data_IF_508904919636
#
_entry.id   IF_508904919636
#
_cell.length_a   1.000
_cell.length_b   1.000
_cell.length_c   1.000
_cell.angle_alpha   90.00
_cell.angle_beta   90.00
_cell.angle_gamma   90.00
#
_symmetry.space_group_name_H-M   'P 1'
#
loop_
_entity.id
_entity.type
_entity.pdbx_description
1 polymer ?
#
# COMPACT_ATOMS: atom_id res chain seq x y z
N UNK A 1 -0.51 21.02 13.42
CA UNK A 1 -0.62 19.80 13.88
C UNK A 1 0.41 19.12 13.64
N UNK A 2 1.43 18.10 14.72
CA UNK A 2 2.01 17.28 14.86
C UNK A 2 1.85 16.24 13.95
N UNK A 3 2.53 15.56 13.10
CA UNK A 3 1.82 14.61 12.52
C UNK A 3 2.93 13.41 13.38
N UNK A 4 2.43 12.38 14.27
CA UNK A 4 3.16 11.66 15.24
C UNK A 4 4.14 11.05 14.50
N UNK A 5 5.39 10.59 15.37
CA UNK A 5 6.48 9.94 14.67
C UNK A 5 5.57 8.46 13.95
N UNK A 6 6.42 7.90 13.21
CA UNK A 6 5.98 6.45 12.77
C UNK A 6 5.98 5.86 13.43
N UNK A 7 4.98 5.12 13.41
CA UNK A 7 4.88 3.86 14.64
C UNK A 7 5.06 2.30 13.23
N UNK A 8 5.79 1.05 14.13
CA UNK A 8 6.16 0.27 13.33
C UNK A 8 5.54 -1.19 14.02
N UNK A 9 5.27 -1.91 13.53
CA UNK A 9 4.32 -3.33 13.89
C UNK A 9 4.78 -4.33 13.00
N UNK A 10 5.05 -5.44 13.75
CA UNK A 10 5.57 -6.47 12.85
C UNK A 10 4.07 -7.56 12.61
N UNK A 11 3.46 -8.38 11.67
CA UNK A 11 2.97 -8.88 10.89
C UNK A 11 3.32 -9.63 9.46
N UNK A 12 1.84 -10.28 8.83
CA UNK A 12 1.75 -11.31 8.30
C UNK A 12 0.92 -11.04 7.30
N UNK A 13 0.51 -11.27 6.11
CA UNK A 13 -0.46 -10.97 4.57
C UNK A 13 -1.58 -10.79 5.43
N UNK A 14 -2.17 -12.03 6.60
CA UNK A 14 -3.57 -11.87 7.18
C UNK A 14 -3.60 -10.77 7.85
N UNK A 15 -2.69 -9.96 8.19
CA UNK A 15 -2.99 -8.44 9.14
C UNK A 15 -3.22 -7.56 8.49
N UNK A 16 -3.47 -7.65 6.99
CA UNK A 16 -3.84 -6.23 6.10
C UNK A 16 -4.81 -5.75 5.90
N UNK A 17 -5.97 -6.58 6.54
CA UNK A 17 -7.44 -6.24 6.61
C UNK A 17 -7.54 -5.07 7.76
N UNK A 18 -6.79 -5.14 8.77
CA UNK A 18 -6.76 -3.85 9.60
C UNK A 18 -6.01 -2.79 9.59
N UNK A 19 -4.71 -3.15 9.09
CA UNK A 19 -4.16 -2.11 8.94
C UNK A 19 -4.99 -0.52 7.68
N UNK A 20 -5.72 -1.46 6.09
CA UNK A 20 -6.30 -0.72 5.64
C UNK A 20 -7.85 -0.36 5.89
N UNK A 21 -8.13 -1.20 6.96
CA UNK A 21 -9.72 -0.83 7.54
C UNK A 21 -9.15 0.64 8.25
N UNK A 22 -7.83 0.56 8.97
CA UNK A 22 -7.47 1.70 10.01
C UNK A 22 -7.33 2.77 9.05
N UNK A 23 -6.49 2.53 7.67
CA UNK A 23 -5.95 3.48 7.10
C UNK A 23 -7.80 4.45 6.65
N UNK A 24 -8.23 3.86 5.52
CA UNK A 24 -9.43 4.12 5.43
C UNK A 24 -10.52 5.09 6.72
N UNK A 25 -10.52 5.11 7.94
CA UNK A 25 -10.66 5.38 8.65
C UNK A 25 -9.86 6.92 9.54
N UNK A 26 -8.85 6.63 9.08
CA UNK A 26 -7.93 7.84 9.91
C UNK A 26 -8.82 9.20 10.09
N UNK A 27 -9.30 9.77 9.22
CA UNK A 27 -9.96 10.95 8.87
C UNK A 27 -8.69 12.12 8.69
N UNK A 28 -7.57 11.49 8.89
CA UNK A 28 -6.76 12.42 8.52
C UNK A 28 -5.92 12.34 7.09
N UNK A 29 -5.84 13.22 6.24
CA UNK A 29 -5.30 13.32 5.21
C UNK A 29 -3.87 13.55 4.53
N UNK A 30 -2.77 13.22 6.13
CA UNK A 30 -1.70 13.12 5.83
C UNK A 30 -1.94 11.58 6.65
N UNK A 31 -2.47 10.80 6.57
CA UNK A 31 -2.17 9.10 7.36
C UNK A 31 -1.70 8.70 6.04
N UNK A 32 -0.91 7.53 5.83
CA UNK A 32 -0.21 6.93 5.42
C UNK A 32 0.08 5.45 6.40
N UNK A 33 0.40 4.25 5.15
CA UNK A 33 0.38 2.90 5.55
C UNK A 33 1.92 2.31 4.55
N UNK A 34 2.82 2.00 5.08
CA UNK A 34 3.96 1.32 4.62
C UNK A 34 4.32 -0.37 4.70
N UNK A 35 3.40 -1.35 4.09
CA UNK A 35 3.87 -2.12 4.19
C UNK A 35 5.29 -3.03 3.59
N UNK A 36 6.08 -3.00 4.44
CA UNK A 36 7.22 -3.66 4.53
C UNK A 36 7.37 -4.81 4.23
N UNK A 37 8.33 -5.50 3.34
CA UNK A 37 8.80 -6.96 2.96
C UNK A 37 9.80 -7.39 3.82
N UNK A 38 9.98 -8.25 4.97
CA UNK A 38 10.87 -8.60 5.69
C UNK A 38 12.17 -8.89 5.35
N UNK A 39 13.14 -8.42 5.48
CA UNK A 39 14.61 -8.45 4.64
C UNK A 39 14.44 -8.59 2.82
N UNK A 40 13.88 -7.40 2.75
CA UNK A 40 13.74 -6.76 1.19
C UNK A 40 13.51 -5.82 1.35
N UNK A 41 14.30 -4.64 0.41
CA UNK A 41 13.83 -3.31 0.38
C UNK A 41 12.76 -2.53 -0.18
N UNK A 42 12.09 -3.75 -0.36
CA UNK A 42 10.83 -3.56 -1.21
C UNK A 42 9.50 -3.60 -0.23
N UNK A 43 8.63 -2.66 -0.91
CA UNK A 43 7.55 -2.10 0.17
C UNK A 43 5.98 -1.89 -0.64
N UNK A 44 5.13 -1.71 -0.21
CA UNK A 44 3.83 -0.78 -0.95
C UNK A 44 3.43 0.21 -0.05
N UNK A 45 3.38 1.02 -0.63
CA UNK A 45 2.55 2.53 0.18
C UNK A 45 1.49 2.90 -0.24
N UNK A 46 0.51 3.05 0.71
CA UNK A 46 -0.89 3.43 0.68
C UNK A 46 -1.57 4.57 1.25
N UNK A 47 -2.07 5.52 0.36
CA UNK A 47 -2.38 6.56 1.27
C UNK A 47 -3.94 6.19 0.48
N UNK A 48 -5.27 6.85 1.60
CA UNK A 48 -6.25 6.79 0.88
C UNK A 48 -7.11 7.50 2.20
N UNK A 49 -8.50 7.30 1.73
CA UNK A 49 -9.67 8.14 2.64
C UNK A 49 -10.78 6.69 2.45
N UNK A 50 -12.36 7.34 3.35
CA UNK A 50 -13.48 6.48 3.19
C UNK A 50 -13.67 5.82 1.96
N UNK A 51 -13.06 6.05 0.80
CA UNK A 51 -13.76 5.75 -0.11
C UNK A 51 -12.87 4.46 -0.78
N UNK A 52 -11.86 4.53 -0.18
CA UNK A 52 -10.40 3.80 -1.02
C UNK A 52 -8.99 3.94 -0.91
N UNK A 53 -8.14 3.81 -1.51
CA UNK A 53 -6.79 4.03 -1.32
C UNK A 53 -6.03 4.27 -2.76
N UNK A 54 -4.84 5.10 -2.52
CA UNK A 54 -3.84 4.65 -3.59
C UNK A 54 -2.42 3.96 -3.63
N UNK A 55 -2.74 3.07 -4.74
CA UNK A 55 -1.11 2.76 -4.34
C UNK A 55 -0.05 3.14 -4.65
N UNK A 56 0.85 3.53 -4.48
CA UNK A 56 2.12 4.10 -4.54
C UNK A 56 3.41 3.60 -4.90
N UNK A 57 3.11 3.10 -6.50
CA UNK A 57 4.95 2.24 -6.87
C UNK A 57 5.97 3.34 -7.76
N UNK A 58 6.72 4.25 -6.90
CA UNK A 58 8.09 4.89 -7.45
C UNK A 58 8.62 4.20 -8.29
N UNK A 59 8.77 4.54 -9.32
CA UNK A 59 10.05 4.20 -10.58
C UNK A 59 11.24 4.71 -10.53
N UNK A 60 12.24 5.21 -9.83
CA UNK A 60 13.25 5.83 -9.78
C UNK A 60 14.40 4.84 -9.68
N UNK A 61 14.41 3.78 -9.46
CA UNK A 61 15.50 2.54 -9.66
C UNK A 61 14.89 1.40 -10.38
N UNK A 62 15.75 1.13 -11.58
CA UNK A 62 15.75 -0.29 -12.09
C UNK A 62 14.82 -1.39 -11.53
N UNK A 63 15.33 -1.95 -10.53
CA UNK A 63 14.40 -2.40 -9.87
C UNK A 63 12.81 -2.12 -9.87
N UNK A 64 12.46 -1.08 -9.36
CA UNK A 64 11.18 -0.83 -9.40
C UNK A 64 10.41 -0.86 -10.30
N UNK A 65 11.37 -0.21 -11.25
CA UNK A 65 11.18 -0.14 -12.76
C UNK A 65 11.08 -1.59 -13.51
N UNK A 66 11.62 -2.67 -13.15
CA UNK A 66 11.14 -3.88 -13.52
C UNK A 66 9.78 -4.35 -13.04
N UNK A 67 9.31 -3.82 -11.79
CA UNK A 67 8.21 -4.30 -11.54
C UNK A 67 7.25 -3.69 -11.95
N UNK A 68 6.97 -2.65 -13.26
CA UNK A 68 5.99 -2.06 -14.00
C UNK A 68 5.24 -2.61 -14.84
N UNK A 69 5.55 -3.86 -15.53
CA UNK A 69 4.72 -4.88 -16.53
C UNK A 69 3.47 -5.45 -15.18
N UNK A 70 4.41 -6.22 -14.41
CA UNK A 70 3.35 -6.64 -13.07
C UNK A 70 2.46 -5.71 -12.71
N UNK A 71 2.69 -4.78 -12.21
CA UNK A 71 1.96 -3.78 -11.91
C UNK A 71 0.33 -2.91 -12.36
N UNK A 72 0.91 -3.09 -13.94
CA UNK A 72 -0.07 -2.45 -14.89
C UNK A 72 -1.06 -4.22 -15.22
N UNK A 73 -0.39 -5.34 -14.82
CA UNK A 73 -1.31 -6.30 -15.01
C UNK A 73 -1.59 -6.55 -13.99
N UNK A 74 -1.44 -6.41 -13.08
CA UNK A 74 -2.43 -7.15 -11.85
C UNK A 74 -3.49 -5.79 -11.21
N UNK A 75 -3.82 -4.70 -12.17
CA UNK A 75 -4.50 -3.51 -12.33
C UNK A 75 -5.38 -3.58 -13.53
N UNK A 76 -4.84 -4.35 -14.64
CA UNK A 76 -5.51 -4.63 -15.63
C UNK A 76 -6.60 -5.66 -15.56
N UNK A 77 -6.26 -6.79 -14.90
CA UNK A 77 -7.19 -8.05 -14.15
C UNK A 77 -7.96 -7.43 -12.72
N UNK A 78 -7.81 -6.77 -12.57
CA UNK A 78 -8.81 -5.89 -11.24
C UNK A 78 -9.29 -4.76 -11.48
N UNK A 79 -9.32 -4.59 -13.19
CA UNK A 79 -10.07 -3.01 -13.52
C UNK A 79 -9.35 -1.72 -12.63
N UNK A 80 -8.48 -1.95 -11.73
CA UNK A 80 -8.56 -0.58 -11.43
C UNK A 80 -7.62 0.26 -12.82
N UNK A 81 -7.98 1.40 -11.89
CA UNK A 81 -6.95 2.65 -12.97
C UNK A 81 -5.77 2.81 -12.66
N UNK A 82 -5.22 3.10 -13.54
CA UNK A 82 -3.15 3.05 -13.34
C UNK A 82 -3.50 4.99 -14.07
N UNK A 83 -2.91 5.76 -13.22
CA UNK A 83 -2.07 6.96 -13.26
C UNK A 83 -0.22 7.01 -12.99
N UNK A 84 -0.28 7.45 -13.95
CA UNK A 84 1.35 7.78 -14.49
C UNK A 84 1.57 9.46 -13.73
N UNK A 85 2.25 9.60 -12.99
CA UNK A 85 2.81 10.66 -12.45
C UNK A 85 4.23 11.43 -12.22
N UNK A 86 4.35 12.76 -12.00
CA UNK A 86 5.54 12.74 -11.79
C UNK A 86 5.90 13.91 -10.66
N UNK A 87 6.83 13.67 -9.83
CA UNK A 87 7.00 14.51 -8.90
C UNK A 87 7.83 15.61 -9.02
N UNK A 88 7.87 16.40 -8.22
CA UNK A 88 8.25 17.79 -8.16
C UNK A 88 10.14 17.40 -8.77
N UNK A 89 10.55 16.65 -8.00
CA UNK A 89 12.34 16.07 -8.70
C UNK A 89 12.16 14.98 -10.34
N UNK A 90 11.22 15.21 -10.84
CA UNK A 90 10.84 14.51 -11.97
C UNK A 90 10.60 12.73 -11.67
N UNK A 91 11.10 12.81 -10.80
CA UNK A 91 10.86 11.18 -10.25
C UNK A 91 9.07 10.48 -10.85
N UNK A 92 9.31 9.85 -11.72
CA UNK A 92 8.00 8.72 -12.02
C UNK A 92 7.35 7.89 -11.24
N UNK A 93 5.74 7.90 -11.00
CA UNK A 93 5.77 6.94 -10.10
C UNK A 93 3.67 6.07 -10.96
N UNK A 94 3.93 5.26 -10.82
CA UNK A 94 2.89 4.69 -10.69
C UNK A 94 1.64 4.73 -9.48
N UNK A 95 0.31 5.22 -10.14
CA UNK A 95 -0.37 5.25 -8.80
C UNK A 95 -1.49 4.55 -9.30
N UNK A 96 -1.94 3.50 -8.74
CA UNK A 96 -3.43 2.57 -8.56
C UNK A 96 -4.40 2.66 -7.76
N UNK A 97 -5.37 2.99 -8.25
CA UNK A 97 -6.69 4.02 -7.21
C UNK A 97 -7.40 2.31 -7.43
N UNK A 98 -7.96 2.22 -6.19
CA UNK A 98 -8.60 0.77 -5.16
C UNK A 98 -9.52 1.55 -4.61
N UNK A 99 -10.72 1.66 -5.32
CA UNK A 99 -12.06 1.97 -4.49
C UNK A 99 -12.47 0.39 -3.93
N UNK A 100 -13.55 0.76 -2.89
CA UNK A 100 -14.26 -0.24 -2.41
C UNK A 100 -14.29 -0.29 -0.96
N UNK A 101 -15.09 -1.25 -0.12
CA UNK A 101 -14.81 -1.58 1.11
C UNK A 101 -13.31 -1.91 1.64
N UNK A 102 -13.10 -2.05 2.94
CA UNK A 102 -11.74 -1.85 3.20
C UNK A 102 -11.19 -3.49 3.12
N UNK A 103 -12.36 -4.50 2.72
CA UNK A 103 -11.72 -5.81 2.87
C UNK A 103 -11.37 -6.50 1.36
N UNK A 104 -12.15 -5.53 0.43
CA UNK A 104 -12.02 -5.37 -1.47
C UNK A 104 -10.37 -4.94 -1.52
N UNK A 105 -10.29 -3.83 -0.90
CA UNK A 105 -8.80 -3.49 -0.50
C UNK A 105 -8.11 -3.99 -0.43
N UNK A 106 -7.74 -4.50 1.15
CA UNK A 106 -6.45 -5.35 1.11
C UNK A 106 -7.02 -6.50 0.53
N UNK A 107 -7.73 -6.97 0.33
CA UNK A 107 -7.70 -8.60 -1.06
C UNK A 107 -6.73 -7.72 -2.27
N UNK A 108 -6.82 -6.91 -2.73
CA UNK A 108 -6.33 -6.06 -3.84
C UNK A 108 -4.43 -5.88 -3.28
N UNK A 109 -4.74 -5.37 -2.52
CA UNK A 109 -2.82 -4.95 -1.49
C UNK A 109 -2.41 -6.59 -1.20
N UNK A 110 -3.21 -7.29 -0.71
CA UNK A 110 -2.41 -8.91 -0.82
C UNK A 110 -2.33 -9.55 -2.51
N UNK A 111 -3.14 -9.29 -3.27
CA UNK A 111 -2.63 -9.58 -4.46
C UNK A 111 -1.39 -9.02 -5.34
N UNK A 112 -1.11 -7.63 -4.77
CA UNK A 112 -0.32 -6.98 -5.24
C UNK A 112 0.86 -7.39 -4.73
N UNK A 113 1.15 -7.86 -3.54
CA UNK A 113 2.04 -8.17 -2.56
C UNK A 113 2.79 -9.58 -2.99
N UNK A 114 1.36 -10.53 -3.50
CA UNK A 114 1.77 -12.07 -4.10
C UNK A 114 2.38 -11.42 -5.44
N UNK A 115 1.70 -11.14 -6.15
CA UNK A 115 2.25 -11.60 -7.66
C UNK A 115 3.37 -10.08 -8.21
N UNK A 116 3.73 -9.50 -7.45
CA UNK A 116 4.56 -8.05 -7.89
C UNK A 116 5.50 -8.28 -7.36
N UNK A 117 5.47 -9.05 -6.14
CA UNK A 117 6.57 -8.86 -5.00
C UNK A 117 6.79 -9.96 -4.59
N UNK A 118 6.28 -11.21 -5.09
CA UNK A 118 6.50 -12.56 -4.84
C UNK A 118 6.54 -12.84 -3.39
N UNK A 119 5.37 -12.11 -2.62
CA UNK A 119 5.62 -12.52 -1.20
C UNK A 119 4.64 -13.72 -0.92
N UNK A 120 5.16 -14.67 -0.33
CA UNK A 120 4.39 -15.58 0.49
C UNK A 120 3.43 -14.97 1.41
N UNK A 121 2.20 -16.16 2.12
CA UNK A 121 1.06 -15.81 2.75
C UNK A 121 1.70 -16.43 3.91
N UNK A 122 2.88 -16.62 4.22
CA UNK A 122 3.55 -16.61 5.65
C UNK A 122 4.76 -15.60 6.07
N UNK A 123 5.05 -15.10 4.94
CA UNK A 123 6.45 -14.14 4.38
C UNK A 123 6.18 -12.90 5.75
N UNK A 124 6.69 -12.37 6.37
CA UNK A 124 6.93 -11.92 7.85
C UNK A 124 7.08 -10.02 6.90
N UNK A 125 6.09 -9.16 7.60
CA UNK A 125 5.67 -8.02 7.06
C UNK A 125 6.35 -6.54 8.37
N UNK A 126 6.85 -5.76 7.69
CA UNK A 126 6.73 -4.78 8.53
C UNK A 126 5.59 -3.69 8.46
N UNK A 127 4.58 -3.38 9.59
CA UNK A 127 3.56 -2.29 8.79
C UNK A 127 3.93 -1.09 9.68
N UNK A 128 4.90 -0.23 8.47
CA UNK A 128 4.77 1.28 9.19
C UNK A 128 3.88 2.38 9.15
N UNK A 129 3.48 2.77 9.61
CA UNK A 129 2.38 4.26 9.32
C UNK A 129 2.40 5.05 10.41
N UNK A 130 1.46 6.07 9.65
CA UNK A 130 1.07 7.23 10.43
C UNK A 130 0.14 7.52 10.27
N UNK A 131 -0.95 8.47 11.48
CA UNK A 131 -2.27 8.75 11.55
C UNK A 131 -3.44 7.98 11.15
N UNK A 132 -2.92 7.00 11.52
CA UNK A 132 -3.79 5.55 11.37
C UNK A 132 -4.94 5.75 12.54
N UNK A 133 -6.16 5.34 11.90
CA UNK A 133 -7.22 5.00 13.28
C UNK A 133 -6.93 3.90 14.46
N UNK A 134 -7.33 4.10 15.57
CA UNK A 134 -7.32 3.76 16.87
C UNK A 134 -7.56 2.03 16.35
N UNK A 135 -7.00 0.89 16.74
CA UNK A 135 -7.91 -0.38 16.68
C UNK A 135 -8.69 -0.56 17.43
N UNK A 136 -10.01 -0.63 17.04
CA UNK A 136 -10.63 -0.90 17.72
C UNK A 136 -11.07 -2.59 18.03
N UNK A 137 -10.14 -2.79 19.68
CA UNK A 137 -10.71 -4.26 19.96
C UNK A 137 -12.07 -4.54 19.50
N UNK A 138 -12.39 -5.58 18.74
CA UNK A 138 -13.63 -6.33 18.78
C UNK A 138 -14.15 -7.25 19.63
#
# INVERSE_FOLDING_TARGET
>A
MFAGLPKSERGRVFDIPAYVGRLMRAGNVNAFLSICIAHSDDFLQLTGDERGVQLDFPMVNPRQRNFEKKIREVALRGRLEVVENYGSDEARFLDVNVNGEPREVAAICSKVLREVFSVSGDAELIFQHVGLAPDRAT
#
